data_IF_619704004274
#
_entry.id   IF_619704004274
#
_cell.length_a   1.000
_cell.length_b   1.000
_cell.length_c   1.000
_cell.angle_alpha   90.00
_cell.angle_beta   90.00
_cell.angle_gamma   90.00
#
_symmetry.space_group_name_H-M   'P 1'
#
loop_
_entity.id
_entity.type
_entity.pdbx_description
1 polymer ?
#
# COMPACT_ATOMS: atom_id res chain seq x y z
N UNK A 1 51.99 27.48 12.85
CA UNK A 1 50.79 26.95 13.75
C UNK A 1 49.48 27.55 13.06
N UNK A 2 49.11 28.88 12.81
CA UNK A 2 48.44 29.57 12.31
C UNK A 2 47.61 29.39 10.22
N UNK A 3 48.48 28.87 10.12
CA UNK A 3 48.25 28.37 8.77
C UNK A 3 47.41 27.24 8.54
N UNK A 4 47.52 26.34 9.58
CA UNK A 4 46.93 25.08 9.57
C UNK A 4 45.32 25.32 10.12
N UNK A 5 45.21 26.35 10.64
CA UNK A 5 43.73 26.52 11.47
C UNK A 5 42.97 27.33 10.12
N UNK A 6 43.69 27.99 9.44
CA UNK A 6 42.90 28.51 7.89
C UNK A 6 42.38 27.43 7.16
N UNK A 7 43.11 26.39 7.10
CA UNK A 7 42.53 25.47 5.98
C UNK A 7 41.05 24.83 6.15
N UNK A 8 40.70 24.79 7.56
CA UNK A 8 39.97 24.23 7.92
C UNK A 8 38.78 24.71 7.80
N UNK A 9 38.51 25.64 7.66
CA UNK A 9 37.53 26.77 7.23
C UNK A 9 37.17 26.32 6.20
N UNK A 10 37.52 26.51 4.95
CA UNK A 10 37.11 26.09 3.69
C UNK A 10 36.66 24.67 3.14
N UNK A 11 36.02 23.96 3.77
CA UNK A 11 35.24 22.42 3.88
C UNK A 11 33.77 22.78 3.15
N UNK A 12 33.09 23.32 2.16
CA UNK A 12 31.90 23.76 1.77
C UNK A 12 31.24 22.94 2.30
N UNK A 13 30.54 23.05 3.17
CA UNK A 13 28.91 22.63 3.44
C UNK A 13 27.85 22.42 2.85
N UNK A 14 28.52 21.50 2.16
CA UNK A 14 27.21 21.21 1.12
C UNK A 14 25.86 21.07 1.90
N UNK A 15 24.93 22.33 1.49
CA UNK A 15 23.97 22.79 1.95
C UNK A 15 23.28 21.60 1.00
N UNK A 16 22.58 20.18 1.60
CA UNK A 16 21.75 18.93 1.26
C UNK A 16 20.76 19.73 1.06
N UNK A 17 20.18 20.46 0.56
CA UNK A 17 18.73 20.98 -0.48
C UNK A 17 17.77 19.43 -0.92
N UNK A 18 17.04 19.22 0.44
CA UNK A 18 16.21 18.33 -0.43
C UNK A 18 15.50 18.44 -1.29
N UNK A 19 15.35 17.54 -2.54
CA UNK A 19 14.58 17.79 -3.71
C UNK A 19 12.82 17.58 -3.34
N UNK A 20 12.24 18.56 -3.59
CA UNK A 20 10.63 18.39 -3.36
C UNK A 20 10.26 17.33 -3.32
N UNK A 21 10.59 15.92 -4.02
CA UNK A 21 10.33 14.65 -4.56
C UNK A 21 10.50 14.00 -3.41
N UNK A 22 11.69 14.47 -2.49
CA UNK A 22 12.67 13.75 -1.51
C UNK A 22 11.58 13.95 -0.47
N UNK A 23 11.60 15.08 0.13
CA UNK A 23 10.59 15.99 0.98
C UNK A 23 8.95 15.06 1.02
N UNK A 24 8.36 14.95 -0.34
CA UNK A 24 7.09 14.62 -0.83
C UNK A 24 7.04 12.98 -0.01
N UNK A 25 7.95 12.14 -0.62
CA UNK A 25 8.08 10.78 -0.23
C UNK A 25 8.29 10.18 0.81
N UNK A 26 9.35 11.25 1.95
CA UNK A 26 9.35 11.58 3.50
C UNK A 26 8.12 11.77 4.43
N UNK A 27 7.35 12.84 3.21
CA UNK A 27 6.24 12.90 4.52
C UNK A 27 4.84 11.55 4.02
N UNK A 28 4.97 11.00 2.71
CA UNK A 28 4.33 9.80 2.61
C UNK A 28 4.37 9.11 3.37
N UNK A 29 5.72 8.43 3.84
CA UNK A 29 6.35 7.56 4.17
C UNK A 29 5.81 7.56 6.35
N UNK A 30 5.93 9.18 6.38
CA UNK A 30 5.86 9.31 7.93
C UNK A 30 3.76 9.10 7.91
N UNK A 31 3.07 9.22 7.04
CA UNK A 31 1.93 8.65 7.23
C UNK A 31 1.17 7.65 6.98
N UNK A 32 2.11 6.88 6.88
CA UNK A 32 2.24 5.34 7.09
C UNK A 32 1.90 4.37 5.62
N UNK A 33 2.47 5.39 4.75
CA UNK A 33 2.38 4.33 3.01
C UNK A 33 3.26 3.78 2.71
N UNK A 34 3.54 2.37 2.24
CA UNK A 34 4.85 1.57 1.98
C UNK A 34 4.86 1.68 0.72
N UNK A 35 6.47 1.31 0.25
CA UNK A 35 6.57 0.87 -0.93
C UNK A 35 6.96 2.27 -1.42
N UNK A 36 7.08 3.86 -1.22
CA UNK A 36 7.00 4.77 -1.51
C UNK A 36 8.67 5.12 -2.12
N UNK A 37 8.43 5.24 -3.28
CA UNK A 37 9.89 5.47 -4.35
C UNK A 37 9.14 7.12 -5.34
N UNK A 38 9.97 7.39 -5.82
CA UNK A 38 9.86 8.48 -6.97
C UNK A 38 10.76 8.74 -8.29
N UNK A 39 10.42 9.17 -8.87
CA UNK A 39 11.19 9.78 -10.25
C UNK A 39 10.85 11.04 -10.88
N UNK A 40 11.90 11.62 -11.09
CA UNK A 40 11.83 12.97 -12.01
C UNK A 40 12.56 13.26 -13.44
N UNK A 41 11.64 13.08 -14.20
CA UNK A 41 11.85 13.32 -15.72
C UNK A 41 11.56 14.58 -16.09
N UNK A 42 12.15 15.11 -17.17
CA UNK A 42 12.04 16.05 -18.16
C UNK A 42 10.27 16.31 -18.57
N UNK A 43 9.93 15.25 -18.42
CA UNK A 43 8.25 15.11 -18.82
C UNK A 43 7.54 14.78 -17.84
N UNK A 44 7.76 14.26 -16.50
CA UNK A 44 6.92 13.73 -15.72
C UNK A 44 7.83 13.80 -14.18
N UNK A 45 6.55 13.86 -13.59
CA UNK A 45 7.15 13.79 -12.23
C UNK A 45 6.04 12.42 -11.57
N UNK A 46 6.85 10.85 -10.91
CA UNK A 46 6.05 9.88 -10.93
C UNK A 46 6.37 9.61 -9.22
N UNK A 47 5.20 9.72 -8.55
CA UNK A 47 5.47 8.98 -7.43
C UNK A 47 4.98 7.75 -7.32
N UNK A 48 5.12 6.03 -6.34
CA UNK A 48 4.40 5.52 -6.24
C UNK A 48 4.04 4.93 -5.06
N UNK A 49 3.28 4.68 -4.19
CA UNK A 49 2.79 4.50 -2.92
C UNK A 49 1.90 3.29 -2.82
N UNK A 50 2.00 2.50 -2.00
CA UNK A 50 1.54 1.47 -1.11
C UNK A 50 0.34 1.64 0.01
N UNK A 51 -0.93 1.94 -0.11
CA UNK A 51 -1.85 2.19 0.95
C UNK A 51 -2.06 0.84 2.18
N UNK A 52 -1.25 1.07 3.09
CA UNK A 52 -1.26 0.12 4.59
C UNK A 52 -1.89 0.95 5.56
N UNK A 53 -2.20 2.16 5.81
CA UNK A 53 -2.38 3.16 6.59
C UNK A 53 -4.06 3.27 6.87
N UNK A 54 -4.85 3.22 5.93
CA UNK A 54 -6.12 3.68 5.45
C UNK A 54 -6.73 2.34 5.37
N UNK A 55 -7.76 2.03 6.15
CA UNK A 55 -9.00 0.82 5.79
C UNK A 55 -9.20 1.22 4.32
N UNK A 56 -9.98 2.30 4.32
CA UNK A 56 -10.54 2.64 3.20
C UNK A 56 -9.42 3.33 1.68
N UNK A 57 -9.36 2.64 0.66
CA UNK A 57 -8.47 2.54 -0.19
C UNK A 57 -8.73 3.77 -1.24
N UNK A 58 -9.86 4.43 -1.32
CA UNK A 58 -10.16 6.16 -1.54
C UNK A 58 -9.71 6.89 -0.59
N UNK A 59 -10.20 6.60 0.45
CA UNK A 59 -9.21 7.81 1.62
C UNK A 59 -7.73 8.00 1.65
N UNK A 60 -6.79 6.58 1.44
CA UNK A 60 -5.41 6.46 1.06
C UNK A 60 -5.07 7.18 0.10
N UNK A 61 -5.56 6.95 -0.90
CA UNK A 61 -5.67 7.55 -2.46
C UNK A 61 -5.45 9.31 -2.28
N UNK A 62 -7.02 10.04 -1.91
CA UNK A 62 -7.20 10.89 -1.32
C UNK A 62 -5.82 11.90 -0.09
N UNK A 63 -5.40 11.00 0.40
CA UNK A 63 -4.35 11.47 1.65
C UNK A 63 -3.13 11.97 0.75
N UNK A 64 -2.49 10.62 0.21
CA UNK A 64 -1.70 10.61 -0.58
C UNK A 64 -1.25 11.87 -1.57
N UNK A 65 -2.94 12.28 -2.42
CA UNK A 65 -2.87 13.85 -3.63
C UNK A 65 -2.57 14.98 -2.63
N UNK A 66 -3.18 15.08 -1.23
CA UNK A 66 -3.21 16.11 -0.70
C UNK A 66 -1.62 16.29 -0.05
N UNK A 67 -1.34 15.22 0.06
CA UNK A 67 0.27 15.58 0.40
C UNK A 67 1.28 16.01 -0.56
N UNK A 68 0.75 15.74 -1.83
CA UNK A 68 2.14 15.38 -3.39
C UNK A 68 1.38 17.09 -2.96
N UNK A 69 0.22 17.45 -3.35
CA UNK A 69 -0.32 18.96 -3.53
C UNK A 69 0.15 19.87 -2.23
N UNK A 70 -0.05 19.40 -1.26
CA UNK A 70 0.72 20.52 -0.37
C UNK A 70 2.52 20.58 -0.49
N UNK A 71 3.01 19.78 -0.88
CA UNK A 71 4.43 20.09 -1.14
C UNK A 71 5.19 20.71 -2.29
N UNK A 72 3.64 20.48 -3.37
CA UNK A 72 4.35 21.51 -4.73
C UNK A 72 3.90 20.83 -5.38
N UNK A 73 3.25 20.94 -6.79
CA UNK A 73 3.05 19.75 -8.04
C UNK A 73 4.10 21.15 -8.84
N UNK A 74 4.44 19.95 -9.92
CA UNK A 74 6.14 20.58 -10.99
C UNK A 74 4.68 21.63 -11.76
N UNK A 75 5.08 22.62 -12.27
CA UNK A 75 4.35 23.97 -12.76
C UNK A 75 4.56 23.70 -14.39
N UNK A 76 6.12 22.74 -15.18
CA UNK A 76 6.44 22.72 -16.53
C UNK A 76 5.94 21.16 -16.72
N UNK A 77 5.88 20.36 -16.02
CA UNK A 77 5.46 18.94 -16.33
C UNK A 77 4.28 18.61 -15.31
N UNK A 78 4.01 16.69 -16.03
CA UNK A 78 3.28 16.12 -15.47
C UNK A 78 3.43 15.79 -13.94
N UNK A 79 2.60 15.25 -13.18
CA UNK A 79 2.87 14.69 -12.29
C UNK A 79 1.45 13.55 -11.92
N UNK A 80 2.42 12.29 -11.75
CA UNK A 80 1.14 11.26 -11.91
C UNK A 80 1.64 10.53 -10.28
N UNK A 81 0.94 9.51 -9.82
CA UNK A 81 0.83 9.16 -8.68
C UNK A 81 0.41 7.36 -9.48
N UNK A 82 0.99 6.53 -9.07
CA UNK A 82 0.61 5.26 -8.90
C UNK A 82 0.78 4.54 -7.82
N UNK A 83 -0.40 4.10 -7.60
CA UNK A 83 -1.02 3.53 -6.30
C UNK A 83 -0.56 1.94 -6.38
N UNK A 84 0.09 1.06 -5.74
CA UNK A 84 0.33 -0.38 -5.87
C UNK A 84 -0.43 -1.30 -4.63
N UNK A 85 -0.64 -2.59 -5.20
CA UNK A 85 -1.15 -3.17 -3.85
C UNK A 85 -0.16 -5.02 -4.10
N UNK A 86 0.70 -4.67 -2.70
CA UNK A 86 1.40 -5.52 -2.82
C UNK A 86 2.67 -5.62 -3.90
N UNK A 87 3.21 -4.39 -4.43
CA UNK A 87 4.34 -3.71 -4.95
C UNK A 87 3.49 -4.18 -6.32
N UNK A 88 2.17 -4.65 -6.99
CA UNK A 88 1.87 -4.34 -8.00
C UNK A 88 0.83 -3.48 -8.33
N UNK A 89 1.03 -2.63 -9.20
CA UNK A 89 0.58 -1.20 -9.92
C UNK A 89 -0.84 -1.70 -10.27
N UNK A 90 -1.96 -1.04 -9.51
CA UNK A 90 -3.23 -0.88 -9.67
C UNK A 90 -3.91 0.11 -10.47
N UNK A 91 -3.46 1.34 -10.26
CA UNK A 91 -4.41 2.74 -11.20
C UNK A 91 -3.26 3.63 -10.95
N UNK A 92 -3.35 4.15 -11.99
CA UNK A 92 -2.45 5.89 -12.16
C UNK A 92 -3.46 7.18 -12.02
N UNK A 93 -3.03 8.58 -11.08
CA UNK A 93 -3.51 9.32 -11.09
C UNK A 93 -2.75 10.41 -11.83
N UNK A 94 -3.12 10.99 -12.51
CA UNK A 94 -1.90 12.14 -13.54
C UNK A 94 -3.11 13.26 -13.24
N UNK A 95 -2.14 14.61 -12.78
CA UNK A 95 -1.98 16.03 -13.14
C UNK A 95 -1.56 16.54 -14.15
N UNK A 96 -2.14 17.83 -14.87
CA UNK A 96 -1.51 17.90 -15.60
C UNK A 96 -1.59 19.75 -15.62
N UNK A 97 -0.75 20.17 -15.54
CA UNK A 97 -0.06 21.75 -15.34
C UNK A 97 -1.47 22.18 -16.81
N UNK A 98 -1.95 23.38 -16.45
CA UNK A 98 -2.24 24.34 -17.27
C UNK A 98 -1.90 25.09 -17.95
N UNK A 99 -1.21 25.19 -18.91
CA UNK A 99 -1.01 26.76 -19.03
C UNK A 99 -1.01 28.33 -18.72
N UNK A 100 -0.50 28.67 -17.58
CA UNK A 100 -1.01 30.15 -17.58
C UNK A 100 -2.06 30.31 -16.36
N UNK A 101 -1.96 29.19 -15.63
CA UNK A 101 -3.42 28.42 -14.63
C UNK A 101 -2.35 28.99 -13.05
N UNK A 102 -2.55 29.60 -11.86
CA UNK A 102 -2.04 29.69 -11.02
C UNK A 102 -2.96 29.65 -10.11
N UNK A 103 -4.60 28.84 -10.39
CA UNK A 103 -5.54 28.38 -9.29
C UNK A 103 -5.20 27.44 -8.32
N UNK A 104 -5.84 27.68 -6.85
CA UNK A 104 -5.93 26.39 -6.69
C UNK A 104 -6.05 25.01 -6.68
N UNK A 105 -4.44 23.97 -6.61
CA UNK A 105 -5.54 23.18 -7.62
C UNK A 105 -6.01 22.01 -6.84
N UNK A 106 -7.69 21.41 -6.96
CA UNK A 106 -8.41 20.66 -6.02
C UNK A 106 -8.12 19.33 -6.47
N UNK A 107 -8.21 18.44 -6.09
CA UNK A 107 -8.05 16.63 -5.72
C UNK A 107 -9.22 16.36 -7.17
N UNK A 108 -9.94 17.34 -8.19
CA UNK A 108 -10.67 17.50 -9.19
C UNK A 108 -10.15 17.47 -10.62
N UNK A 109 -9.09 17.83 -10.48
CA UNK A 109 -8.10 18.29 -11.63
C UNK A 109 -7.07 16.91 -11.50
N UNK A 110 -7.23 15.60 -10.58
CA UNK A 110 -6.33 14.59 -11.28
C UNK A 110 -7.45 13.43 -11.74
N UNK A 111 -6.97 12.87 -13.05
CA UNK A 111 -7.35 12.08 -14.15
C UNK A 111 -7.19 10.83 -13.56
N UNK A 112 -8.11 9.93 -12.96
CA UNK A 112 -7.71 8.49 -12.84
C UNK A 112 -7.57 7.73 -14.16
N UNK A 113 -6.77 6.36 -13.90
CA UNK A 113 -6.60 5.43 -14.95
C UNK A 113 -6.05 4.30 -14.89
N UNK A 114 -6.64 3.56 -15.42
CA UNK A 114 -5.90 2.08 -15.02
C UNK A 114 -4.75 1.61 -16.34
N UNK A 115 -4.63 2.60 -17.12
CA UNK A 115 -3.42 2.69 -17.89
C UNK A 115 -2.28 3.51 -16.86
N UNK A 116 -0.93 2.66 -16.46
CA UNK A 116 -0.11 3.16 -16.10
C UNK A 116 1.19 3.37 -16.90
N UNK A 117 0.97 3.50 -18.17
CA UNK A 117 1.84 3.56 -19.44
C UNK A 117 3.54 2.87 -18.94
N UNK A 118 4.22 3.84 -19.43
CA UNK A 118 5.69 3.94 -19.53
C UNK A 118 6.16 4.44 -18.35
N UNK A 119 5.53 5.21 -16.94
CA UNK A 119 5.55 5.62 -15.65
C UNK A 119 6.13 4.64 -15.19
N UNK A 120 5.37 3.44 -15.43
CA UNK A 120 5.77 2.34 -14.08
C UNK A 120 7.43 1.73 -14.19
N UNK A 121 7.51 1.64 -15.72
CA UNK A 121 8.80 1.16 -16.31
C UNK A 121 9.97 2.07 -15.94
N UNK A 122 10.10 3.05 -15.70
CA UNK A 122 10.72 4.39 -15.16
C UNK A 122 11.16 4.47 -13.72
N UNK A 123 9.87 4.21 -12.81
CA UNK A 123 10.35 4.49 -11.81
C UNK A 123 10.45 2.54 -10.67
N UNK A 124 9.79 2.08 -11.85
CA UNK A 124 10.10 0.46 -10.79
C UNK A 124 11.45 0.18 -10.15
N UNK A 125 12.56 0.61 -10.57
CA UNK A 125 14.03 -0.04 -10.46
C UNK A 125 14.51 1.47 -9.25
N UNK A 126 13.82 2.29 -9.42
CA UNK A 126 13.91 3.73 -7.99
C UNK A 126 13.97 2.69 -6.62
N UNK A 127 14.77 3.10 -6.02
CA UNK A 127 15.09 2.86 -4.22
C UNK A 127 13.75 3.28 -3.53
N UNK A 128 13.08 1.98 -3.01
CA UNK A 128 11.71 2.59 -2.01
C UNK A 128 12.68 3.13 -0.79
N UNK A 129 11.72 3.83 -0.53
CA UNK A 129 12.62 4.85 0.88
C UNK A 129 11.91 3.71 1.88
N UNK A 130 10.64 2.69 2.14
CA UNK A 130 10.31 2.06 3.20
C UNK A 130 10.04 0.70 2.31
N UNK A 131 10.20 -0.63 2.40
CA UNK A 131 9.60 -1.31 1.84
C UNK A 131 8.64 -2.36 2.84
N UNK A 132 7.07 -2.96 2.47
CA UNK A 132 6.50 -3.69 3.07
C UNK A 132 7.08 -5.36 2.70
N UNK A 133 8.29 -6.05 2.08
CA UNK A 133 8.47 -6.90 2.06
C UNK A 133 9.23 -7.84 3.28
N UNK A 134 9.09 -8.87 3.37
CA UNK A 134 8.89 -9.59 5.43
C UNK A 134 8.43 -8.47 6.39
N UNK A 135 7.53 -7.85 6.41
CA UNK A 135 6.74 -7.13 6.94
C UNK A 135 5.71 -7.85 7.76
N UNK A 136 5.57 -8.18 9.02
CA UNK A 136 4.61 -9.07 9.91
C UNK A 136 3.57 -8.62 10.07
N UNK A 137 2.32 -8.82 9.64
CA UNK A 137 1.19 -8.16 9.73
C UNK A 137 0.71 -9.47 10.62
N UNK A 138 0.04 -8.55 11.94
CA UNK A 138 -0.80 -9.69 12.71
C UNK A 138 -2.27 -9.00 12.53
N UNK A 139 -3.37 -9.79 12.44
CA UNK A 139 -4.59 -9.61 12.31
C UNK A 139 -5.62 -10.11 13.00
N UNK A 140 -6.97 -9.83 13.67
CA UNK A 140 -7.30 -10.67 14.16
C UNK A 140 -8.97 -10.14 13.53
N UNK A 141 -9.59 -11.99 13.25
CA UNK A 141 -10.78 -11.96 12.67
C UNK A 141 -12.01 -12.33 13.32
N UNK A 142 -13.26 -11.46 13.95
CA UNK A 142 -13.88 -12.14 14.46
C UNK A 142 -14.84 -12.48 13.43
N UNK A 143 -15.09 -13.96 13.37
CA UNK A 143 -16.21 -14.53 12.47
C UNK A 143 -17.48 -14.88 13.38
N UNK A 144 -18.58 -14.13 13.04
CA UNK A 144 -19.87 -14.93 13.38
C UNK A 144 -20.62 -15.30 12.30
N UNK A 145 -20.77 -16.72 12.03
CA UNK A 145 -21.49 -18.24 11.97
C UNK A 145 -23.37 -17.94 12.34
N UNK A 146 -23.82 -18.16 11.90
CA UNK A 146 -25.47 -18.85 12.08
C UNK A 146 -26.03 -19.60 11.13
N UNK A 147 -26.22 -20.51 11.45
CA UNK A 147 -27.10 -21.60 10.51
C UNK A 147 -28.82 -21.45 11.15
N UNK A 148 -29.24 -22.37 9.86
CA UNK A 148 -30.50 -22.50 10.12
C UNK A 148 -31.22 -23.82 9.89
N UNK A 149 -31.28 -24.50 10.21
CA UNK A 149 -31.63 -26.03 9.05
C UNK A 149 -31.71 -27.29 10.52
N UNK A 150 -32.58 -26.99 11.45
CA UNK A 150 -32.71 -28.16 12.32
C UNK A 150 -34.64 -28.00 13.32
N UNK A 151 -34.99 -28.35 13.06
CA UNK A 151 -36.48 -28.44 13.31
C UNK A 151 -36.57 -28.43 15.19
N UNK A 152 -35.76 -28.89 15.90
CA UNK A 152 -35.42 -28.66 17.44
C UNK A 152 -34.63 -27.57 17.72
N UNK A 153 -33.65 -26.74 16.99
CA UNK A 153 -33.33 -25.76 17.24
C UNK A 153 -33.02 -24.73 15.97
N UNK A 154 -34.04 -24.02 16.04
CA UNK A 154 -34.07 -22.79 14.91
C UNK A 154 -32.75 -21.85 14.44
N UNK A 155 -32.30 -21.78 15.32
CA UNK A 155 -30.76 -21.23 15.15
C UNK A 155 -29.98 -21.55 15.84
N UNK A 156 -28.77 -21.50 15.14
CA UNK A 156 -27.57 -22.05 15.76
C UNK A 156 -26.47 -20.89 15.47
N UNK A 157 -25.80 -20.79 16.42
CA UNK A 157 -24.99 -19.37 16.61
C UNK A 157 -22.93 -20.42 17.08
N UNK A 158 -22.08 -19.67 15.77
CA UNK A 158 -20.63 -19.66 16.05
C UNK A 158 -20.28 -18.52 16.34
N UNK A 159 -19.20 -18.41 17.00
CA UNK A 159 -18.39 -17.54 17.17
C UNK A 159 -17.02 -17.45 17.28
N UNK A 160 -16.35 -17.27 16.27
CA UNK A 160 -14.86 -17.60 16.52
C UNK A 160 -14.03 -16.52 16.52
N UNK A 161 -12.91 -16.28 17.25
CA UNK A 161 -11.68 -15.10 17.13
C UNK A 161 -10.81 -16.07 16.34
N UNK A 162 -10.29 -15.22 14.93
CA UNK A 162 -9.26 -15.87 14.17
C UNK A 162 -8.38 -15.33 13.95
N UNK A 163 -7.14 -15.11 14.97
CA UNK A 163 -5.58 -14.45 15.12
C UNK A 163 -5.54 -15.21 13.30
N UNK A 164 -4.78 -14.15 12.63
CA UNK A 164 -3.73 -14.23 10.99
C UNK A 164 -2.69 -13.37 11.23
N UNK A 165 -1.44 -14.23 11.06
CA UNK A 165 -0.39 -13.54 10.34
C UNK A 165 -0.15 -13.77 9.22
N UNK A 166 0.05 -12.25 8.68
CA UNK A 166 0.59 -12.02 6.95
C UNK A 166 1.63 -11.34 6.52
N UNK A 167 2.28 -12.83 5.90
CA UNK A 167 3.79 -11.62 5.49
C UNK A 167 4.03 -11.38 3.91
N UNK A 168 4.55 -10.40 3.23
CA UNK A 168 4.43 -10.15 1.91
C UNK A 168 6.00 -10.74 1.74
N UNK A 169 6.58 -11.92 1.12
CA UNK A 169 7.70 -12.45 0.42
C UNK A 169 8.42 -11.74 -0.29
N UNK A 170 7.48 -11.53 -1.79
CA UNK A 170 8.22 -10.84 -2.85
C UNK A 170 6.73 -9.95 -3.78
N UNK A 171 7.15 -9.18 -4.67
CA UNK A 171 6.40 -8.63 -5.40
C UNK A 171 5.01 -9.36 -5.34
N UNK A 172 3.79 -9.09 -4.93
CA UNK A 172 2.71 -9.72 -5.51
C UNK A 172 2.01 -10.88 -4.70
N UNK A 173 2.95 -11.23 -3.55
CA UNK A 173 3.30 -12.72 -2.76
C UNK A 173 2.25 -12.33 -1.44
N UNK A 174 1.80 -13.18 -0.83
CA UNK A 174 1.11 -12.83 0.35
C UNK A 174 1.18 -14.71 0.81
N UNK A 175 1.65 -14.81 1.82
CA UNK A 175 1.66 -15.72 2.75
C UNK A 175 0.63 -15.27 3.92
N UNK A 176 -0.06 -16.22 4.20
CA UNK A 176 -1.12 -15.75 5.50
C UNK A 176 -1.08 -17.40 5.89
N UNK A 177 -1.28 -17.20 7.58
CA UNK A 177 -1.55 -18.30 8.57
C UNK A 177 -2.34 -17.89 9.64
N UNK A 178 -3.20 -18.74 9.48
CA UNK A 178 -4.46 -18.43 10.65
C UNK A 178 -4.90 -19.19 11.24
N UNK A 179 -5.50 -19.26 12.84
CA UNK A 179 -6.04 -20.49 13.44
C UNK A 179 -7.31 -19.70 13.99
N UNK A 180 -8.46 -20.56 13.99
CA UNK A 180 -9.56 -20.47 15.03
C UNK A 180 -9.69 -20.93 16.29
N UNK A 181 -10.08 -19.77 17.15
CA UNK A 181 -10.25 -20.26 18.65
C UNK A 181 -11.97 -19.88 18.74
N UNK A 182 -12.61 -20.89 18.85
CA UNK A 182 -13.98 -20.63 19.35
C UNK A 182 -14.03 -20.36 20.36
N UNK A 183 -15.43 -19.14 20.67
CA UNK A 183 -15.79 -18.51 21.81
C UNK A 183 -16.93 -18.84 22.20
N UNK A 184 -17.72 -18.95 21.14
CA UNK A 184 -19.18 -19.85 21.59
C UNK A 184 -19.66 -20.44 20.47
N UNK A 185 -20.18 -21.79 20.81
CA UNK A 185 -20.43 -22.46 19.39
C UNK A 185 -21.50 -23.51 20.39
N UNK A 186 -22.59 -23.30 19.54
CA UNK A 186 -24.34 -24.34 20.24
C UNK A 186 -24.87 -24.79 19.09
N UNK A 187 -23.99 -25.28 18.40
CA UNK A 187 -24.27 -26.09 16.48
C UNK A 187 -24.09 -27.38 17.23
N UNK A 188 -25.52 -27.91 17.63
CA UNK A 188 -25.76 -29.31 17.60
C UNK A 188 -25.23 -30.17 16.75
N UNK A 189 -24.09 -31.06 17.67
CA UNK A 189 -23.33 -32.90 17.22
C UNK A 189 -21.62 -32.08 16.67
N UNK A 190 -21.80 -30.62 16.38
CA UNK A 190 -20.10 -30.18 16.06
C UNK A 190 -19.41 -29.84 17.42
N UNK A 191 -18.40 -30.95 17.73
CA UNK A 191 -17.42 -30.84 18.71
C UNK A 191 -16.53 -30.16 18.75
N UNK A 192 -16.17 -29.05 17.80
CA UNK A 192 -15.20 -28.58 17.31
C UNK A 192 -14.94 -26.85 18.49
N UNK A 193 -14.98 -27.28 20.08
CA UNK A 193 -14.45 -26.83 20.52
C UNK A 193 -13.03 -25.91 21.22
N UNK A 194 -12.17 -26.72 20.43
CA UNK A 194 -10.74 -26.67 20.24
C UNK A 194 -10.11 -25.50 19.68
N UNK A 195 -8.98 -25.01 19.68
CA UNK A 195 -8.34 -24.40 18.41
C UNK A 195 -8.11 -25.51 17.55
N UNK A 196 -8.17 -24.72 16.40
CA UNK A 196 -7.84 -25.49 15.31
C UNK A 196 -7.14 -24.25 14.13
N UNK A 197 -6.42 -25.91 13.20
CA UNK A 197 -5.86 -24.31 11.60
C UNK A 197 -7.40 -23.62 11.18
N UNK A 198 -7.17 -22.57 10.69
CA UNK A 198 -8.24 -21.86 9.59
C UNK A 198 -7.65 -22.30 8.22
N UNK A 199 -6.67 -21.70 7.99
CA UNK A 199 -5.92 -21.37 6.94
C UNK A 199 -4.39 -20.89 6.79
N UNK A 200 -3.89 -22.22 5.82
CA UNK A 200 -2.12 -21.61 5.79
C UNK A 200 -2.68 -21.50 3.82
N UNK A 201 -1.94 -20.30 3.90
CA UNK A 201 -2.06 -19.76 2.21
C UNK A 201 -1.52 -18.95 1.65
N UNK A 202 -0.66 -19.65 0.24
CA UNK A 202 0.13 -18.79 -0.48
C UNK A 202 -0.33 -18.11 -1.89
N UNK A 203 -0.39 -16.53 -1.75
CA UNK A 203 -1.30 -16.20 -2.62
C UNK A 203 -0.07 -15.31 -3.36
N UNK A 204 -0.34 -15.54 -4.74
CA UNK A 204 0.32 -14.43 -5.79
C UNK A 204 -0.46 -13.61 -6.47
N UNK A 205 -0.56 -12.64 -6.63
CA UNK A 205 -1.18 -11.00 -7.50
C UNK A 205 -0.15 -10.63 -8.40
N UNK A 206 -0.82 -10.72 -9.47
CA UNK A 206 -0.11 -10.03 -11.17
C UNK A 206 -1.02 -9.45 -11.87
N UNK A 207 -0.37 -8.49 -12.38
CA UNK A 207 -0.90 -7.99 -13.33
C UNK A 207 -0.77 -8.77 -15.32
N UNK A 208 -1.62 -8.53 -15.38
CA UNK A 208 -1.67 -9.08 -17.40
C UNK A 208 -1.52 -7.84 -18.04
N UNK A 209 -1.01 -7.68 -18.90
CA UNK A 209 -1.25 -6.65 -20.32
C UNK A 209 -2.91 -6.66 -21.01
N UNK A 210 -3.03 -5.28 -21.07
CA UNK A 210 -5.00 -4.91 -21.08
C UNK A 210 -5.38 -4.51 -20.15
N UNK A 211 -4.59 -4.33 -18.94
CA UNK A 211 -5.10 -4.00 -17.49
C UNK A 211 -5.63 -5.19 -16.96
N UNK A 212 -5.57 -6.36 -16.95
CA UNK A 212 -6.04 -7.33 -16.52
C UNK A 212 -5.12 -7.67 -15.44
N UNK A 213 -5.95 -8.07 -13.93
CA UNK A 213 -5.36 -8.52 -12.76
C UNK A 213 -5.63 -9.90 -12.17
N UNK A 214 -5.06 -10.44 -12.23
CA UNK A 214 -4.96 -11.62 -11.45
C UNK A 214 -4.69 -11.90 -10.21
N UNK A 215 -5.44 -13.16 -9.34
CA UNK A 215 -4.90 -14.08 -8.26
C UNK A 215 -4.96 -15.07 -8.29
N UNK A 216 -3.42 -16.57 -7.91
CA UNK A 216 -3.90 -17.49 -7.46
C UNK A 216 -3.33 -18.00 -6.36
N UNK A 217 -3.81 -18.24 -5.77
CA UNK A 217 -3.80 -18.68 -4.38
C UNK A 217 -3.94 -20.29 -4.16
N UNK A 218 -2.95 -20.63 -3.43
CA UNK A 218 -2.82 -22.23 -3.03
C UNK A 218 -2.49 -22.60 -1.49
N UNK A 219 -2.79 -23.89 -1.26
CA UNK A 219 -2.89 -23.72 0.59
C UNK A 219 -3.74 -24.43 0.98
N UNK A 220 -3.40 -24.29 2.24
CA UNK A 220 -4.64 -25.18 3.15
C UNK A 220 -6.33 -24.27 3.62
N UNK A 221 -7.34 -24.53 3.38
CA UNK A 221 -8.15 -24.09 3.60
C UNK A 221 -8.72 -25.35 4.70
N UNK A 222 -9.58 -24.85 5.81
CA UNK A 222 -10.22 -25.67 6.42
C UNK A 222 -11.79 -25.36 6.65
#
# INVERSE_FOLDING_TARGET
YCIAILLLVMIPLKSFSQSTGELTTDSLVKMGFENVRWTDTPEERVYVVENSAYKIQALGIRKAVDIIQSMGLPKDKSCKLIVTNYNIPQVSLTYQPLAGDTTVVNGEDWKVSYDIGDSWDKVKKEKKKNSSLFKVDILVYPQLSYMNMIITQIYQVVFDLSPAIEVSLWPGSKLTGQINIPVYNDVYGILEDKVHPGHITLSQRFRLPYNIYGKATIGYVN
#
